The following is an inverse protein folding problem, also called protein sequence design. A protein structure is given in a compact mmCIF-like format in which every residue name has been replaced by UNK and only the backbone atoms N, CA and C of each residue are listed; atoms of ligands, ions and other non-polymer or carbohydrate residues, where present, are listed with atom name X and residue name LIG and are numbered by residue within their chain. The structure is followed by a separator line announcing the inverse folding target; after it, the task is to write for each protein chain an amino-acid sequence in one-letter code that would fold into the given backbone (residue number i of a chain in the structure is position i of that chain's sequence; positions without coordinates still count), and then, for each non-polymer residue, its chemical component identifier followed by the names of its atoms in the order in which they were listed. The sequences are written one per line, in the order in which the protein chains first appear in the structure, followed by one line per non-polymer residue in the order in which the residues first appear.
data_IF_489267483439
#
_entry.id   IF_489267483439
#
_cell.length_a   1.000
_cell.length_b   1.000
_cell.length_c   1.000
_cell.angle_alpha   90.00
_cell.angle_beta   90.00
_cell.angle_gamma   90.00
#
_symmetry.space_group_name_H-M   'P 1'
#
loop_
_entity.id
_entity.type
_entity.pdbx_description
1 polymer ?
#
# COMPACT_ATOMS: atom_id res chain seq x y z
N UNK A 1 8.02 10.29 6.64
CA UNK A 1 7.34 9.05 5.48
C UNK A 1 7.56 10.31 4.02
N UNK A 2 6.88 11.47 3.83
CA UNK A 2 6.87 12.14 2.85
C UNK A 2 8.45 12.19 2.54
N UNK A 3 9.59 12.64 2.53
CA UNK A 3 10.67 12.26 2.41
C UNK A 3 11.03 11.35 1.61
N UNK A 4 10.43 9.86 2.19
CA UNK A 4 10.94 9.30 1.12
C UNK A 4 10.23 8.76 0.03
N UNK A 5 9.27 9.44 -0.64
CA UNK A 5 8.39 9.49 -1.92
C UNK A 5 8.99 10.37 -2.64
N UNK A 6 9.14 11.56 -1.77
CA UNK A 6 9.62 12.58 -2.89
C UNK A 6 11.19 12.38 -3.48
N UNK A 7 11.69 11.67 -3.10
CA UNK A 7 13.14 11.18 -3.52
C UNK A 7 12.87 10.02 -4.78
N UNK A 8 11.77 9.41 -4.33
CA UNK A 8 11.08 8.74 -5.71
C UNK A 8 11.01 8.93 -6.72
N UNK A 9 10.57 8.32 -8.11
CA UNK A 9 10.27 8.58 -9.47
C UNK A 9 8.79 8.34 -9.24
N UNK A 10 8.09 8.82 -9.74
CA UNK A 10 6.53 8.46 -9.53
C UNK A 10 5.97 7.40 -10.29
N UNK A 11 5.42 7.00 -8.92
CA UNK A 11 5.14 5.50 -8.95
C UNK A 11 3.19 4.76 -8.80
N UNK A 12 3.59 3.91 -8.40
CA UNK A 12 2.06 3.38 -7.95
C UNK A 12 2.51 2.42 -6.58
N UNK A 13 1.93 3.05 -5.73
CA UNK A 13 1.96 2.81 -4.54
C UNK A 13 0.30 2.24 -3.85
N UNK A 14 0.61 0.72 -3.58
CA UNK A 14 0.16 0.01 -3.28
C UNK A 14 -0.53 -0.18 -1.92
N UNK A 15 -1.29 0.03 -0.69
CA UNK A 15 -1.55 -0.06 0.45
C UNK A 15 -2.99 -1.20 0.53
N UNK A 16 -3.40 -1.89 1.85
CA UNK A 16 -4.19 -2.40 2.65
C UNK A 16 -4.91 -1.23 2.83
N UNK A 17 -6.55 -1.16 2.66
CA UNK A 17 -7.50 0.11 3.23
C UNK A 17 -7.54 -0.19 4.75
N UNK A 18 -6.89 0.81 5.97
CA UNK A 18 -6.98 0.48 6.93
C UNK A 18 -7.48 2.12 7.58
N UNK A 19 -7.69 2.14 8.81
CA UNK A 19 -8.12 3.57 9.85
C UNK A 19 -6.71 4.48 8.86
N UNK A 20 -5.48 4.55 8.85
CA UNK A 20 -4.41 5.40 8.65
C UNK A 20 -4.49 5.28 7.00
N UNK A 21 -4.53 4.73 6.45
CA UNK A 21 -3.77 4.87 5.15
C UNK A 21 -4.67 5.56 4.15
N UNK A 22 -5.81 6.09 4.20
CA UNK A 22 -6.61 7.00 3.36
C UNK A 22 -5.88 8.31 3.82
N UNK A 23 -5.46 8.91 5.16
CA UNK A 23 -4.49 9.93 5.09
C UNK A 23 -3.26 10.02 4.33
N UNK A 24 -2.46 8.76 4.33
CA UNK A 24 -1.00 8.85 3.72
C UNK A 24 -1.40 8.62 2.46
N UNK A 25 -2.51 8.30 1.81
CA UNK A 25 -2.65 7.72 0.28
C UNK A 25 -2.89 9.09 -0.54
N UNK A 26 -3.49 10.08 0.19
CA UNK A 26 -3.87 11.79 0.15
C UNK A 26 -2.50 12.72 0.16
N UNK A 27 -1.58 12.08 1.00
CA UNK A 27 -0.58 12.74 1.23
C UNK A 27 0.55 12.31 0.16
N UNK A 28 0.56 10.63 -0.33
CA UNK A 28 1.67 10.16 -1.01
C UNK A 28 0.93 10.54 -2.27
N UNK A 29 -0.38 10.93 -2.49
CA UNK A 29 -1.14 11.68 -4.21
C UNK A 29 -0.13 12.66 -4.29
N UNK A 30 -0.11 13.58 -3.08
CA UNK A 30 0.49 14.89 -3.34
C UNK A 30 1.30 15.30 -3.95
N UNK A 31 1.99 14.24 -3.76
CA UNK A 31 4.05 13.94 -4.40
C UNK A 31 3.72 13.56 -5.64
N UNK A 32 2.16 12.85 -6.47
CA UNK A 32 2.12 12.81 -8.13
C UNK A 32 1.91 11.17 -8.03
N UNK A 33 2.64 10.71 -6.81
CA UNK A 33 2.18 9.07 -6.87
C UNK A 33 0.94 8.57 -7.24
N UNK A 34 0.84 7.67 -7.98
CA UNK A 34 -0.88 6.87 -8.21
C UNK A 34 -0.96 5.85 -6.68
N UNK A 35 -1.73 6.12 -5.77
CA UNK A 35 -2.09 5.15 -5.17
C UNK A 35 -3.50 4.07 -4.81
N UNK A 36 -3.04 3.07 -4.73
CA UNK A 36 -4.52 2.33 -4.81
C UNK A 36 -4.18 1.43 -3.02
N UNK A 37 -5.48 1.83 -2.87
CA UNK A 37 -6.43 1.59 -1.80
C UNK A 37 -6.83 0.32 -1.68
N UNK A 38 -6.42 -0.98 -1.07
CA UNK A 38 -7.00 -2.12 -1.92
C UNK A 38 -7.71 -2.64 -0.28
N UNK A 39 -9.15 -3.56 -0.14
CA UNK A 39 -10.12 -3.35 0.74
C UNK A 39 -9.05 -4.62 1.25
N UNK A 40 -9.52 -5.31 2.97
CA UNK A 40 -8.66 -5.93 3.24
C UNK A 40 -9.50 -7.25 2.62
N UNK A 41 -10.63 -7.25 2.80
CA UNK A 41 -11.17 -8.54 1.83
C UNK A 41 -10.23 -9.31 0.58
N UNK A 42 -9.75 -8.43 -0.26
CA UNK A 42 -9.17 -8.70 -1.09
C UNK A 42 -7.58 -8.86 -0.97
N UNK A 43 -6.88 -8.32 0.35
CA UNK A 43 -5.63 -8.69 0.54
C UNK A 43 -5.79 -10.61 1.12
N UNK A 44 -6.52 -10.52 1.55
CA UNK A 44 -6.93 -11.80 2.51
C UNK A 44 -6.48 -13.08 1.97
N UNK A 45 -6.86 -13.09 0.86
CA UNK A 45 -6.65 -14.40 0.33
C UNK A 45 -5.30 -14.80 -0.11
N UNK A 46 -4.61 -13.68 -0.33
CA UNK A 46 -3.00 -13.92 -0.40
C UNK A 46 -2.03 -13.78 0.58
N UNK A 47 -3.04 -13.38 1.43
CA UNK A 47 -1.81 -13.60 3.45
C UNK A 47 -1.09 -15.06 3.43
N UNK A 48 -0.03 -15.09 3.32
CA UNK A 48 0.26 -16.55 3.72
C UNK A 48 0.51 -16.94 5.37
N UNK A 49 0.36 -17.85 5.86
CA UNK A 49 0.17 -18.14 7.36
C UNK A 49 1.47 -17.62 8.21
N UNK A 50 0.85 -17.46 9.38
CA UNK A 50 1.47 -16.75 10.04
C UNK A 50 2.13 -15.36 9.58
N UNK A 51 1.06 -14.40 10.37
CA UNK A 51 1.43 -12.58 10.02
C UNK A 51 2.43 -12.20 10.45
N UNK A 52 3.10 -11.45 9.60
CA UNK A 52 3.89 -10.60 9.19
C UNK A 52 4.29 -9.46 8.70
N UNK A 53 5.00 -7.95 8.45
CA UNK A 53 5.25 -7.06 8.09
C UNK A 53 5.33 -7.50 6.09
N UNK A 54 6.32 -8.85 6.26
CA UNK A 54 6.78 -9.06 4.98
C UNK A 54 5.51 -9.81 4.11
N UNK A 55 5.01 -10.56 4.70
CA UNK A 55 3.94 -11.54 4.60
C UNK A 55 2.85 -10.58 3.88
N UNK A 56 2.27 -9.38 4.79
CA UNK A 56 1.11 -8.06 4.11
C UNK A 56 1.13 -7.81 3.17
N UNK A 57 2.78 -7.36 3.18
CA UNK A 57 3.13 -6.55 2.02
C UNK A 57 3.75 -7.33 0.22
N UNK A 58 3.76 -8.83 1.03
CA UNK A 58 3.70 -9.95 -0.79
C UNK A 58 2.31 -9.88 -0.75
N UNK A 59 1.56 -9.91 0.31
CA UNK A 59 -0.01 -10.53 -0.46
C UNK A 59 -0.73 -8.95 -1.01
N UNK A 60 -0.08 -7.75 -0.50
CA UNK A 60 -0.60 -6.16 -1.21
C UNK A 60 -0.15 -6.60 -2.30
N UNK A 61 0.78 -6.71 -2.60
CA UNK A 61 1.77 -6.82 -4.26
C UNK A 61 0.91 -7.51 -4.98
N UNK A 62 0.63 -8.68 -4.26
CA UNK A 62 -0.48 -9.61 -5.40
C UNK A 62 -2.00 -9.46 -5.49
N UNK A 63 -2.75 -8.68 -4.73
CA UNK A 63 -3.49 -8.23 -4.65
C UNK A 63 -3.73 -6.90 -5.39
N UNK A 64 -2.51 -6.03 -6.12
CA UNK A 64 -2.68 -5.02 -6.72
C UNK A 64 -2.19 -5.15 -8.19
N UNK A 65 -1.73 -6.81 -8.53
CA UNK A 65 -1.28 -6.71 -9.99
C UNK A 65 -2.91 -6.81 -10.88
#
# INVERSE_FOLDING_TARGET
MPAFFEELLLCVVAMEACGGTHYWGREIGKLGHEVRLIPPAYVKPFVKRQKNDMADAEAICEAAA
#
